data_IF_686265264985
#
_entry.id   IF_686265264985
#
_cell.length_a   1.000
_cell.length_b   1.000
_cell.length_c   1.000
_cell.angle_alpha   90.00
_cell.angle_beta   90.00
_cell.angle_gamma   90.00
#
_symmetry.space_group_name_H-M   'P 1'
#
loop_
_entity.id
_entity.type
_entity.pdbx_description
1 polymer ?
#
# COMPACT_ATOMS: atom_id res chain seq x y z
N UNK A 1 -20.57 2.63 5.01
CA UNK A 1 -21.37 2.70 3.92
C UNK A 1 -21.16 2.63 2.34
N UNK A 2 -21.45 1.97 1.49
CA UNK A 2 -21.24 1.98 0.28
C UNK A 2 -22.39 2.12 -0.58
N UNK A 3 -21.76 3.47 -1.48
CA UNK A 3 -23.23 3.94 -2.22
C UNK A 3 -22.63 3.95 -3.50
N UNK A 4 -23.55 2.94 -4.46
CA UNK A 4 -23.28 2.65 -5.96
C UNK A 4 -24.04 4.52 -6.74
N UNK A 5 -22.33 4.65 -7.70
CA UNK A 5 -22.44 5.69 -8.35
C UNK A 5 -22.69 5.60 -9.63
N UNK A 6 -23.03 6.37 -10.48
CA UNK A 6 -22.79 6.42 -11.70
C UNK A 6 -22.28 7.83 -12.50
N UNK A 7 -21.67 7.89 -13.71
CA UNK A 7 -21.50 8.66 -14.15
C UNK A 7 -22.39 9.31 -15.21
N UNK A 8 -23.68 10.42 -14.56
CA UNK A 8 -24.21 10.99 -16.05
C UNK A 8 -23.90 12.32 -16.53
N UNK A 9 -23.69 12.49 -18.10
CA UNK A 9 -23.23 13.64 -18.71
C UNK A 9 -22.17 14.81 -17.96
N UNK A 10 -21.10 13.59 -17.41
CA UNK A 10 -20.21 14.18 -16.24
C UNK A 10 -19.94 14.20 -14.75
N UNK A 11 -21.41 14.52 -13.88
CA UNK A 11 -21.89 14.22 -13.24
C UNK A 11 -21.59 13.58 -12.40
N UNK A 12 -21.24 12.98 -11.14
CA UNK A 12 -21.90 11.44 -10.02
C UNK A 12 -22.79 11.89 -9.75
N UNK A 13 -23.73 10.63 -9.73
CA UNK A 13 -24.89 10.78 -9.11
C UNK A 13 -25.46 9.60 -8.64
N UNK A 14 -25.97 9.84 -7.62
CA UNK A 14 -26.57 8.24 -7.06
C UNK A 14 -27.47 7.31 -7.81
N UNK A 15 -26.72 5.85 -8.29
CA UNK A 15 -27.48 4.83 -8.41
C UNK A 15 -28.48 3.90 -8.03
N UNK A 16 -29.65 4.11 -8.60
CA UNK A 16 -30.75 3.51 -8.27
C UNK A 16 -31.18 2.10 -9.25
N UNK A 17 -30.97 2.71 -10.41
CA UNK A 17 -31.39 1.41 -11.59
C UNK A 17 -30.77 0.46 -11.67
N UNK A 18 -29.50 -0.23 -11.11
CA UNK A 18 -28.91 -1.49 -10.78
C UNK A 18 -27.48 -1.43 -11.81
N UNK A 19 -27.23 -0.19 -12.54
CA UNK A 19 -26.41 0.24 -13.69
C UNK A 19 -24.97 0.90 -12.04
N UNK A 20 -24.36 -0.07 -12.06
CA UNK A 20 -23.07 0.37 -11.23
C UNK A 20 -21.91 0.79 -11.59
N UNK A 21 -20.83 2.29 -11.76
CA UNK A 21 -20.06 2.03 -12.67
C UNK A 21 -19.36 2.72 -11.67
N UNK A 22 -19.14 2.88 -10.40
CA UNK A 22 -18.39 3.27 -9.24
C UNK A 22 -19.25 3.06 -8.01
N UNK A 23 -18.27 2.28 -6.72
CA UNK A 23 -18.81 2.53 -5.40
C UNK A 23 -18.62 3.29 -5.04
N UNK A 24 -18.43 4.71 -4.46
CA UNK A 24 -18.05 5.50 -3.43
C UNK A 24 -18.25 4.86 -2.09
N UNK A 25 -16.98 4.79 -1.34
CA UNK A 25 -16.91 4.16 0.04
C UNK A 25 -15.77 5.18 0.29
N UNK A 26 -16.61 5.45 2.10
CA UNK A 26 -15.83 6.35 2.77
C UNK A 26 -14.36 5.29 3.20
N UNK A 27 -13.58 6.57 3.73
CA UNK A 27 -12.09 6.04 4.18
C UNK A 27 -11.84 4.92 4.79
N UNK A 28 -12.61 5.11 5.99
CA UNK A 28 -12.63 3.65 6.70
C UNK A 28 -13.13 2.77 6.19
N UNK A 29 -13.85 2.71 5.43
CA UNK A 29 -14.76 1.27 4.48
C UNK A 29 -13.50 0.77 3.57
N UNK A 30 -12.69 1.75 2.95
CA UNK A 30 -11.61 0.87 2.10
C UNK A 30 -10.50 0.48 2.73
N UNK A 31 -10.03 1.34 4.17
CA UNK A 31 -8.84 1.18 4.89
C UNK A 31 -9.14 -0.49 5.56
N UNK A 32 -10.57 -0.68 5.59
CA UNK A 32 -10.83 -1.99 6.28
C UNK A 32 -11.10 -3.50 5.16
N UNK A 33 -11.85 -2.91 3.96
CA UNK A 33 -11.31 -3.72 2.83
C UNK A 33 -10.06 -4.11 2.22
N UNK A 34 -9.14 -3.06 2.33
CA UNK A 34 -7.89 -3.35 2.24
C UNK A 34 -7.39 -4.27 3.27
N UNK A 35 -7.11 -3.72 4.15
CA UNK A 35 -6.49 -4.68 5.10
C UNK A 35 -6.94 -6.16 5.58
N UNK A 36 -8.56 -6.29 4.59
CA UNK A 36 -9.20 -7.58 4.93
C UNK A 36 -9.30 -8.49 3.80
N UNK A 37 -8.73 -7.66 2.38
CA UNK A 37 -7.95 -8.96 1.30
C UNK A 37 -7.02 -9.49 1.65
N UNK A 38 -5.93 -9.29 2.74
CA UNK A 38 -4.67 -10.17 2.82
C UNK A 38 -5.08 -11.00 3.82
N UNK A 39 -5.76 -12.10 4.23
CA UNK A 39 -5.67 -12.83 4.72
C UNK A 39 -4.40 -13.70 5.41
N UNK A 40 -3.61 -12.51 5.94
CA UNK A 40 -1.94 -12.65 7.05
C UNK A 40 -1.98 -13.97 7.48
N UNK A 41 -2.85 -14.50 7.87
CA UNK A 41 -3.35 -16.06 8.41
C UNK A 41 -2.63 -17.06 7.69
N UNK A 42 -3.25 -16.66 6.55
CA UNK A 42 -2.87 -18.02 5.23
C UNK A 42 -1.45 -18.27 4.76
N UNK A 43 -0.53 -17.12 5.42
CA UNK A 43 0.90 -16.81 4.75
C UNK A 43 1.59 -17.44 6.23
N UNK A 44 1.38 -17.31 7.27
CA UNK A 44 1.90 -18.19 8.65
C UNK A 44 3.01 -17.02 8.73
N UNK A 45 3.03 -15.83 8.10
CA UNK A 45 3.74 -14.18 8.60
C UNK A 45 3.47 -13.59 9.29
N UNK A 46 4.05 -13.62 10.71
CA UNK A 46 3.62 -12.50 11.79
C UNK A 46 4.23 -11.01 10.71
N UNK A 47 3.50 -10.06 10.58
CA UNK A 47 2.93 -9.39 10.17
C UNK A 47 4.35 -8.50 10.55
N UNK A 48 4.54 -8.33 11.83
CA UNK A 48 5.55 -7.26 12.76
C UNK A 48 6.78 -7.77 12.09
N UNK A 49 7.20 -9.00 12.05
CA UNK A 49 8.45 -9.29 11.76
C UNK A 49 8.83 -9.14 10.26
N UNK A 50 8.01 -9.33 9.23
CA UNK A 50 8.41 -9.29 7.92
C UNK A 50 8.23 -7.50 7.99
N UNK A 51 7.76 -6.66 8.57
CA UNK A 51 7.78 -5.26 8.39
C UNK A 51 9.22 -4.96 9.07
N UNK A 52 9.69 -5.76 10.19
CA UNK A 52 11.09 -5.35 10.65
C UNK A 52 12.31 -5.81 9.89
N UNK A 53 12.23 -6.72 9.11
CA UNK A 53 13.13 -7.61 8.26
C UNK A 53 13.80 -6.64 7.40
N UNK A 54 11.88 -6.46 6.38
CA UNK A 54 12.33 -5.41 4.98
C UNK A 54 12.92 -3.70 5.88
N UNK A 55 12.32 -3.37 6.62
CA UNK A 55 13.00 -1.98 7.60
C UNK A 55 14.46 -2.50 7.74
N UNK A 56 14.71 -3.32 8.02
CA UNK A 56 16.53 -3.35 8.38
C UNK A 56 17.15 -3.88 7.37
N UNK A 57 16.32 -4.62 6.36
CA UNK A 57 17.30 -4.85 5.23
C UNK A 57 17.50 -3.50 4.19
N UNK A 58 16.41 -2.71 3.94
CA UNK A 58 16.91 -1.17 3.56
C UNK A 58 17.45 -0.79 4.90
N UNK A 59 17.44 -0.16 5.57
CA UNK A 59 18.68 0.68 6.04
C UNK A 59 19.81 0.13 5.77
N UNK A 60 20.40 -1.41 6.41
CA UNK A 60 21.40 -1.97 5.89
C UNK A 60 21.88 -1.78 4.45
N UNK A 61 21.17 -1.66 3.18
CA UNK A 61 21.47 -1.47 1.47
C UNK A 61 21.87 -0.21 1.91
N UNK A 62 21.10 0.62 2.61
CA UNK A 62 21.12 2.52 2.12
C UNK A 62 23.01 2.52 2.54
N UNK A 63 22.84 2.10 4.14
CA UNK A 63 24.46 2.69 5.36
C UNK A 63 25.56 1.59 4.52
N UNK A 64 25.67 0.35 4.14
CA UNK A 64 26.04 -0.44 3.11
C UNK A 64 26.57 0.35 1.90
N UNK A 65 25.57 0.96 1.19
CA UNK A 65 25.92 1.76 -0.25
C UNK A 65 26.93 2.99 0.15
N UNK A 66 26.26 3.53 0.62
CA UNK A 66 26.71 4.68 1.25
C UNK A 66 28.12 4.73 1.87
N UNK A 67 28.92 4.32 2.83
CA UNK A 67 29.99 3.40 3.30
C UNK A 67 30.37 2.93 2.22
N UNK A 68 30.21 2.29 1.41
CA UNK A 68 30.85 1.55 -0.04
C UNK A 68 31.33 2.98 -0.91
N UNK A 69 30.41 3.89 -1.22
CA UNK A 69 30.87 5.12 -1.71
C UNK A 69 31.92 6.20 -1.11
N UNK A 70 31.80 6.55 0.32
CA UNK A 70 32.69 6.84 1.00
C UNK A 70 34.38 5.83 0.49
N UNK A 71 34.52 4.67 0.88
CA UNK A 71 35.70 3.57 1.13
C UNK A 71 36.23 4.19 -0.46
N UNK A 72 35.52 4.13 -1.54
CA UNK A 72 35.85 4.07 -3.08
C UNK A 72 36.73 5.77 -3.17
N UNK A 73 35.78 6.52 -2.57
CA UNK A 73 36.15 7.93 -2.64
C UNK A 73 37.53 7.86 -1.36
N UNK A 74 38.04 7.45 -0.69
CA UNK A 74 39.06 7.17 -0.02
C UNK A 74 40.25 6.42 -0.83
N UNK A 75 40.36 5.51 -1.16
CA UNK A 75 41.33 5.05 -2.49
C UNK A 75 41.17 5.18 -3.50
N UNK A 76 40.67 6.40 -3.68
CA UNK A 76 41.07 6.97 -4.99
C UNK A 76 42.49 8.08 -4.52
N UNK A 77 42.41 8.08 -3.80
CA UNK A 77 44.19 9.10 -3.71
C UNK A 77 45.31 8.09 -3.26
#
# INVERSE_FOLDING_TARGET
MSVCVALVDGVVTISQTGVCDYILMSKSDVTQLVDGQFDWSLLQFDKSLYQFVIGQALVTFILGHTLGRVIKYLGKR
#
